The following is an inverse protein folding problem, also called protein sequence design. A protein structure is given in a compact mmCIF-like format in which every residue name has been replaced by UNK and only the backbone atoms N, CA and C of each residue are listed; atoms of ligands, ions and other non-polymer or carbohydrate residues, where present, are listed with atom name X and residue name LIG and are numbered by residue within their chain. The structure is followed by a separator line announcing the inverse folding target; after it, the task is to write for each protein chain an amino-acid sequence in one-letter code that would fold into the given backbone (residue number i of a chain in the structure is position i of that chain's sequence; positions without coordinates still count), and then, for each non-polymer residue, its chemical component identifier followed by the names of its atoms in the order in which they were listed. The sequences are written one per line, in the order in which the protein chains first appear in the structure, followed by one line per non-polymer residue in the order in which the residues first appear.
data_IF_045009477294
#
_entry.id   IF_045009477294
#
_cell.length_a   1.000
_cell.length_b   1.000
_cell.length_c   1.000
_cell.angle_alpha   90.00
_cell.angle_beta   90.00
_cell.angle_gamma   90.00
#
_symmetry.space_group_name_H-M   'P 1'
#
loop_
_entity.id
_entity.type
_entity.pdbx_description
1 polymer ?
#
# COMPACT_ATOMS: atom_id res chain seq x y z
N UNK A 1 -28.75 10.86 2.31
CA UNK A 1 -27.32 11.48 3.01
C UNK A 1 -26.33 11.67 1.59
N UNK A 2 -26.44 12.88 0.66
CA UNK A 2 -25.90 13.22 -0.46
C UNK A 2 -24.11 12.79 -0.20
N UNK A 3 -23.84 11.81 -0.63
CA UNK A 3 -22.55 11.46 -0.69
C UNK A 3 -21.41 12.82 -1.43
N UNK A 4 -21.12 13.47 -0.54
CA UNK A 4 -20.38 14.82 -0.49
C UNK A 4 -19.19 14.42 -1.20
N UNK A 5 -19.07 14.62 -2.62
CA UNK A 5 -18.30 14.27 -3.55
C UNK A 5 -16.25 14.84 -3.13
N UNK A 6 -16.37 15.99 -2.18
CA UNK A 6 -14.98 16.48 -1.96
C UNK A 6 -14.49 15.66 -0.59
N UNK A 7 -15.14 14.46 -0.40
CA UNK A 7 -15.03 13.62 1.05
C UNK A 7 -14.45 12.37 0.32
N UNK A 8 -15.14 12.05 -0.70
CA UNK A 8 -14.40 10.90 -1.79
C UNK A 8 -13.54 11.28 -2.31
N UNK A 9 -13.30 12.41 -3.05
CA UNK A 9 -11.56 12.73 -3.40
C UNK A 9 -10.65 12.73 -2.48
N UNK A 10 -10.56 13.39 -0.95
CA UNK A 10 -9.87 13.59 -0.03
C UNK A 10 -9.86 12.10 1.05
N UNK A 11 -10.50 11.31 0.77
CA UNK A 11 -10.18 9.41 1.02
C UNK A 11 -9.04 9.08 -0.23
N UNK A 12 -9.51 9.27 -1.56
CA UNK A 12 -8.89 9.55 -2.74
C UNK A 12 -7.55 9.39 -2.41
N UNK A 13 -7.00 10.52 -2.35
CA UNK A 13 -6.10 10.92 -1.94
C UNK A 13 -4.98 10.31 -0.88
N UNK A 14 -5.96 10.38 0.20
CA UNK A 14 -4.88 9.84 1.42
C UNK A 14 -4.64 8.22 1.22
N UNK A 15 -6.06 7.47 0.40
CA UNK A 15 -5.24 6.05 0.04
C UNK A 15 -4.26 6.06 -1.25
N UNK A 16 -4.18 7.21 -2.01
CA UNK A 16 -3.63 6.63 -3.14
C UNK A 16 -2.01 7.43 -2.83
N UNK A 17 -1.55 7.86 -1.45
CA UNK A 17 -0.20 8.02 -0.55
C UNK A 17 0.01 7.10 0.44
N UNK A 18 -0.95 6.34 0.75
CA UNK A 18 -1.15 5.10 1.52
C UNK A 18 -0.43 3.96 0.62
N UNK A 19 -0.92 3.92 -0.18
CA UNK A 19 -0.34 2.62 -1.77
C UNK A 19 0.75 3.43 -1.74
N UNK A 20 1.10 4.39 -2.21
CA UNK A 20 2.74 5.12 -2.44
C UNK A 20 3.59 4.72 -1.49
N UNK A 21 3.56 4.21 -0.22
CA UNK A 21 4.33 4.20 0.85
C UNK A 21 4.30 3.17 0.98
N UNK A 22 3.02 2.22 0.91
CA UNK A 22 3.46 0.81 0.75
C UNK A 22 3.94 0.32 -0.32
N UNK A 23 4.35 0.66 -1.70
CA UNK A 23 4.59 0.15 -2.49
C UNK A 23 6.05 0.61 -2.65
N UNK A 24 6.95 1.79 -1.97
CA UNK A 24 7.78 2.11 -1.48
C UNK A 24 8.91 1.39 -0.16
N UNK A 25 8.08 1.13 0.89
CA UNK A 25 8.38 0.35 1.68
C UNK A 25 8.84 -1.68 1.00
N UNK A 26 7.58 -1.67 0.35
CA UNK A 26 7.90 -3.14 -0.24
C UNK A 26 9.21 -3.24 -1.30
N UNK A 27 9.35 -2.57 -2.23
CA UNK A 27 10.32 -1.92 -3.11
C UNK A 27 11.89 -1.86 -2.52
N UNK A 28 11.66 -1.56 -1.15
CA UNK A 28 13.23 -0.91 -0.37
C UNK A 28 13.50 -2.27 -0.03
N UNK A 29 12.08 -2.55 0.75
CA UNK A 29 12.48 -4.23 1.74
C UNK A 29 13.11 -5.23 0.26
N UNK A 30 12.49 -5.41 -1.09
CA UNK A 30 12.89 -6.28 -1.41
C UNK A 30 13.96 -6.38 -2.11
N UNK A 31 14.69 -5.03 -2.80
CA UNK A 31 15.94 -4.51 -3.00
C UNK A 31 16.63 -4.76 -1.50
N UNK A 32 16.64 -4.92 -0.43
CA UNK A 32 17.67 -5.12 0.64
C UNK A 32 17.45 -6.42 1.00
N UNK A 33 16.56 -7.42 0.73
CA UNK A 33 16.82 -8.49 0.67
C UNK A 33 17.34 -9.21 -0.18
N UNK A 34 17.02 -8.70 -1.27
CA UNK A 34 18.28 -9.22 -2.23
C UNK A 34 19.49 -8.56 -2.66
N UNK A 35 19.96 -7.41 -1.58
CA UNK A 35 21.37 -7.20 -1.45
C UNK A 35 21.94 -7.97 -0.55
N UNK A 36 21.16 -8.39 0.31
CA UNK A 36 21.68 -9.28 1.67
C UNK A 36 21.25 -10.75 1.49
N UNK A 37 21.39 -11.39 0.22
CA UNK A 37 21.31 -12.83 -0.53
C UNK A 37 20.02 -13.32 0.01
N UNK A 38 19.40 -13.15 0.61
CA UNK A 38 17.89 -13.16 1.27
C UNK A 38 16.54 -13.59 0.77
N UNK A 39 16.04 -14.08 -0.86
CA UNK A 39 15.76 -14.23 -2.02
C UNK A 39 14.71 -14.80 -1.65
N UNK A 40 14.60 -15.66 -0.59
CA UNK A 40 13.29 -15.88 -0.03
C UNK A 40 12.36 -15.38 0.70
N UNK A 41 12.92 -14.18 1.30
CA UNK A 41 12.13 -12.92 1.73
C UNK A 41 11.37 -12.39 1.14
N UNK A 42 12.08 -12.01 -0.33
CA UNK A 42 11.33 -10.94 -1.45
C UNK A 42 10.07 -11.13 -1.67
N UNK A 43 9.49 -12.37 -1.52
CA UNK A 43 8.37 -13.16 -1.67
C UNK A 43 7.27 -12.28 -0.32
N UNK A 44 8.01 -12.47 0.63
CA UNK A 44 7.16 -12.02 1.71
C UNK A 44 7.09 -10.21 2.28
N UNK A 45 7.80 -10.17 1.26
CA UNK A 45 8.50 -8.24 1.09
C UNK A 45 6.88 -8.11 -0.03
N UNK A 46 7.08 -8.38 -0.99
CA UNK A 46 5.40 -7.97 -1.71
C UNK A 46 4.52 -8.67 -1.19
N UNK A 47 4.16 -9.25 -0.60
CA UNK A 47 2.92 -10.28 -0.19
C UNK A 47 2.55 -8.71 1.29
N UNK A 48 3.62 -8.48 2.17
CA UNK A 48 3.38 -7.58 2.79
C UNK A 48 2.89 -5.93 2.05
N UNK A 49 3.30 -6.14 0.96
CA UNK A 49 2.99 -5.04 0.45
C UNK A 49 1.89 -4.70 -0.66
N UNK A 50 1.06 -5.91 -0.91
CA UNK A 50 0.10 -6.12 -1.52
C UNK A 50 -1.04 -5.85 -0.64
N UNK A 51 -0.92 -6.64 0.27
CA UNK A 51 -1.78 -6.26 1.44
C UNK A 51 -2.08 -4.96 2.27
N UNK A 52 -0.96 -4.38 2.52
CA UNK A 52 -0.63 -2.89 2.74
C UNK A 52 -1.68 -2.04 1.44
N UNK A 53 -1.46 -2.59 0.31
CA UNK A 53 -2.36 -1.44 -0.20
C UNK A 53 -3.75 -2.21 -0.43
N UNK A 54 -3.94 -3.44 -0.22
CA UNK A 54 -5.45 -4.09 -0.32
C UNK A 54 -6.15 -3.19 0.70
N UNK A 55 -5.42 -3.20 2.12
CA UNK A 55 -6.25 -2.38 3.01
C UNK A 55 -6.61 -0.81 2.91
N UNK A 56 -5.56 -0.47 2.36
CA UNK A 56 -5.86 1.51 1.98
C UNK A 56 -7.17 1.44 1.13
N UNK A 57 -7.00 0.49 -0.16
CA UNK A 57 -7.86 0.24 -0.65
C UNK A 57 -9.68 -0.07 -0.14
N UNK A 58 -9.84 -0.95 0.81
CA UNK A 58 -10.53 -0.84 1.86
C UNK A 58 -11.36 0.06 2.83
N UNK A 59 -10.00 0.58 3.04
CA UNK A 59 -10.67 2.04 4.06
C UNK A 59 -10.82 2.95 3.12
N UNK A 60 -10.20 2.80 1.88
CA UNK A 60 -10.91 4.11 1.00
C UNK A 60 -12.49 4.26 0.70
N UNK A 61 -12.75 2.62 0.75
CA UNK A 61 -14.49 2.03 0.05
C UNK A 61 -15.49 1.59 1.39
N UNK A 62 -15.12 1.18 2.48
CA UNK A 62 -15.67 1.29 4.06
C UNK A 62 -15.17 2.51 5.05
N UNK A 63 -16.30 2.76 5.54
CA UNK A 63 -16.27 4.01 5.91
C UNK A 63 -16.12 4.47 7.67
#
# INVERSE_FOLDING_TARGET
METNRFVLLARAVIASCEIAVHIGIGVFQAVWFVANGRKDKVSDAVGDMIRGISDAMVRMFHK
#
